data_IF_346663452419
#
_entry.id   IF_346663452419
#
_cell.length_a   1.000
_cell.length_b   1.000
_cell.length_c   1.000
_cell.angle_alpha   90.00
_cell.angle_beta   90.00
_cell.angle_gamma   90.00
#
_symmetry.space_group_name_H-M   'P 1'
#
loop_
_entity.id
_entity.type
_entity.pdbx_description
1 polymer ?
#
# COMPACT_ATOMS: atom_id res chain seq x y z
N UNK A 1 57.88 28.86 -4.79
CA UNK A 1 56.96 27.91 -5.39
C UNK A 1 57.23 26.81 -4.28
N UNK A 2 55.74 26.58 -3.13
CA UNK A 2 55.83 25.87 -2.36
C UNK A 2 55.61 24.53 -2.69
N UNK A 3 56.23 23.37 -2.19
CA UNK A 3 56.10 22.28 -3.09
C UNK A 3 55.00 21.53 -2.04
N UNK A 4 53.79 21.24 -2.52
CA UNK A 4 52.58 21.04 -1.56
C UNK A 4 53.03 19.09 -1.90
N UNK A 5 52.97 18.48 -0.93
CA UNK A 5 53.58 17.03 -1.12
C UNK A 5 52.39 15.83 -0.54
N UNK A 6 51.69 15.83 -1.57
CA UNK A 6 50.73 14.58 -1.64
C UNK A 6 51.35 13.46 -1.32
N UNK A 7 50.48 13.11 -0.18
CA UNK A 7 51.01 11.88 0.82
C UNK A 7 50.80 10.50 -0.38
N UNK A 8 50.51 10.46 -1.89
CA UNK A 8 50.15 9.26 -2.84
C UNK A 8 50.88 9.78 -3.73
N UNK A 9 51.50 9.34 -4.88
CA UNK A 9 51.67 9.78 -6.10
C UNK A 9 51.01 8.91 -6.98
N UNK A 10 50.05 8.81 -6.68
CA UNK A 10 49.11 8.04 -7.35
C UNK A 10 47.56 8.55 -7.67
N UNK A 11 46.74 8.44 -8.59
CA UNK A 11 45.25 8.71 -8.52
C UNK A 11 44.53 7.28 -8.21
N UNK A 12 43.18 7.31 -6.91
CA UNK A 12 42.97 6.27 -6.53
C UNK A 12 41.66 6.30 -7.26
N UNK A 13 41.02 5.90 -8.59
CA UNK A 13 40.07 5.64 -9.09
C UNK A 13 38.81 5.05 -8.14
N UNK A 14 37.75 5.52 -7.70
CA UNK A 14 36.59 4.77 -6.84
C UNK A 14 36.50 3.62 -7.82
N UNK A 15 36.06 2.49 -7.12
CA UNK A 15 36.16 1.17 -7.98
C UNK A 15 34.73 0.72 -7.62
N UNK A 16 33.83 0.92 -7.02
CA UNK A 16 32.62 0.44 -6.41
C UNK A 16 31.70 0.99 -6.88
N UNK A 17 30.96 -0.05 -7.62
CA UNK A 17 29.78 0.48 -8.61
C UNK A 17 28.72 0.74 -7.52
N UNK A 18 27.75 1.83 -8.07
CA UNK A 18 26.50 2.18 -7.04
C UNK A 18 25.37 1.02 -7.18
N UNK A 19 24.79 1.38 -6.09
CA UNK A 19 23.41 -0.01 -6.03
C UNK A 19 22.32 1.01 -5.60
N UNK A 20 21.31 0.20 -6.13
CA UNK A 20 20.58 0.88 -5.97
C UNK A 20 18.74 0.38 -5.08
N UNK A 21 18.58 0.68 -4.35
CA UNK A 21 17.16 -0.07 -3.34
C UNK A 21 16.32 0.17 -4.07
N UNK A 22 15.16 -0.68 -4.76
CA UNK A 22 13.85 0.20 -5.20
C UNK A 22 12.67 -0.30 -4.36
N UNK A 23 11.83 -0.16 -4.01
CA UNK A 23 10.52 -0.14 -3.48
C UNK A 23 9.23 -0.05 -4.10
N UNK A 24 8.24 -1.23 -4.02
CA UNK A 24 6.77 -0.42 -4.10
C UNK A 24 6.01 -0.59 -2.89
N UNK A 25 4.87 0.11 -2.90
CA UNK A 25 4.22 0.24 -1.83
C UNK A 25 3.14 -0.81 -1.81
N UNK A 26 2.39 -1.43 -0.50
CA UNK A 26 1.47 -2.45 -0.04
C UNK A 26 1.18 -1.55 0.49
N UNK A 27 -0.15 -2.02 1.18
CA UNK A 27 -1.27 -1.98 2.33
C UNK A 27 -0.45 -2.34 3.92
N UNK A 28 0.57 -2.95 3.93
CA UNK A 28 1.61 -3.40 4.57
C UNK A 28 3.08 -2.24 4.77
N UNK A 29 3.15 -1.17 3.54
CA UNK A 29 4.19 -0.66 3.84
C UNK A 29 5.12 -0.51 2.60
N UNK A 30 6.30 -0.01 2.21
CA UNK A 30 7.30 -0.42 1.57
C UNK A 30 8.07 -1.84 1.22
N UNK A 31 8.03 -2.43 0.38
CA UNK A 31 8.37 -3.73 0.00
C UNK A 31 8.85 -3.76 -1.41
N UNK A 32 10.78 -4.53 -1.35
CA UNK A 32 11.44 -4.67 -2.40
C UNK A 32 11.65 -6.18 -1.90
N UNK A 33 10.58 -7.04 -1.96
CA UNK A 33 10.50 -8.76 -2.18
C UNK A 33 10.10 -8.72 -3.35
N UNK A 34 10.37 -10.19 -4.16
CA UNK A 34 9.66 -10.45 -5.61
C UNK A 34 8.32 -11.01 -4.76
N UNK A 35 7.48 -11.33 -5.71
CA UNK A 35 6.02 -12.41 -5.60
C UNK A 35 5.05 -11.65 -5.25
N UNK A 36 4.95 -10.38 -4.10
CA UNK A 36 3.93 -9.95 -3.55
C UNK A 36 3.49 -9.02 -4.23
N UNK A 37 2.03 -8.56 -4.25
CA UNK A 37 1.20 -7.73 -4.88
C UNK A 37 1.60 -6.27 -4.31
N UNK A 38 1.41 -5.22 -4.95
CA UNK A 38 1.30 -3.82 -4.95
C UNK A 38 0.44 -2.81 -5.39
N UNK A 39 0.29 -1.83 -4.55
CA UNK A 39 -1.45 -0.92 -4.74
C UNK A 39 -1.08 0.57 -5.46
N UNK A 40 0.32 1.52 -4.82
CA UNK A 40 0.28 2.62 -5.94
C UNK A 40 0.91 2.69 -6.70
N UNK A 41 0.72 4.14 -7.50
CA UNK A 41 1.51 4.13 -8.92
C UNK A 41 2.88 5.20 -8.55
N UNK A 42 3.24 4.82 -7.16
CA UNK A 42 4.02 5.11 -6.64
C UNK A 42 5.51 4.22 -6.76
N UNK A 43 6.88 4.75 -6.71
CA UNK A 43 8.09 3.66 -6.81
C UNK A 43 8.73 4.22 -5.49
N UNK A 44 9.71 3.69 -4.78
CA UNK A 44 10.45 4.41 -4.20
C UNK A 44 11.83 4.21 -4.12
N UNK A 45 12.57 4.63 -4.11
CA UNK A 45 14.65 4.94 -4.61
C UNK A 45 14.88 4.75 -3.20
N UNK A 46 16.31 4.37 -3.70
CA UNK A 46 17.30 5.10 -2.36
C UNK A 46 18.27 4.51 -2.80
N UNK A 47 19.14 4.99 -3.40
CA UNK A 47 20.20 5.24 -4.01
C UNK A 47 21.63 4.87 -3.01
N UNK A 48 22.81 4.30 -2.95
CA UNK A 48 24.01 4.26 -1.61
C UNK A 48 24.82 5.42 -1.15
N UNK A 49 24.56 6.19 -3.01
CA UNK A 49 25.37 6.99 -3.01
C UNK A 49 24.82 8.15 -4.32
N UNK A 50 25.52 9.10 -4.31
CA UNK A 50 25.04 10.97 -5.21
C UNK A 50 25.18 10.00 -6.74
N UNK A 51 24.29 10.00 -7.93
CA UNK A 51 24.21 9.46 -8.40
C UNK A 51 24.16 10.92 -9.80
N UNK A 52 24.62 10.70 -11.16
CA UNK A 52 25.04 11.87 -12.18
C UNK A 52 24.16 11.58 -13.33
N UNK A 53 24.04 12.30 -14.14
CA UNK A 53 23.51 12.22 -15.26
C UNK A 53 24.88 12.69 -16.37
N UNK A 54 25.99 13.20 -15.56
CA UNK A 54 26.97 13.09 -16.52
C UNK A 54 26.99 14.28 -17.87
N UNK A 55 25.95 15.36 -17.74
CA UNK A 55 25.55 16.37 -18.45
C UNK A 55 24.49 15.71 -19.41
N UNK A 56 23.88 14.64 -19.56
CA UNK A 56 23.10 14.06 -20.39
C UNK A 56 23.63 13.10 -21.13
N UNK A 57 24.75 12.77 -20.77
CA UNK A 57 25.36 11.57 -21.74
C UNK A 57 25.25 10.38 -21.17
N UNK A 58 25.10 10.39 -19.74
CA UNK A 58 24.15 8.72 -18.89
C UNK A 58 23.15 9.27 -18.75
N UNK A 59 22.21 7.80 -18.67
CA UNK A 59 20.64 8.50 -17.50
C UNK A 59 20.48 7.51 -16.91
N UNK A 60 20.00 7.89 -15.93
CA UNK A 60 20.02 7.03 -15.11
C UNK A 60 18.10 6.52 -14.90
N UNK A 61 17.92 5.38 -14.83
CA UNK A 61 16.69 4.77 -15.02
C UNK A 61 16.10 3.64 -13.47
N UNK A 62 14.85 4.22 -13.66
CA UNK A 62 13.91 2.67 -13.34
C UNK A 62 13.04 2.49 -14.53
N UNK A 63 13.44 0.96 -14.18
CA UNK A 63 12.41 0.47 -15.88
C UNK A 63 11.80 -0.63 -15.17
N UNK A 64 10.64 -0.58 -16.14
CA UNK A 64 9.45 -1.87 -15.46
C UNK A 64 9.08 -2.69 -16.95
N UNK A 65 8.79 -3.22 -16.99
CA UNK A 65 7.88 -4.22 -17.92
C UNK A 65 6.81 -4.97 -17.60
N UNK A 66 5.51 -4.36 -18.35
CA UNK A 66 4.60 -5.35 -18.14
C UNK A 66 4.76 -6.94 -18.32
N UNK A 67 3.59 -7.83 -18.02
CA UNK A 67 3.18 -9.06 -18.78
C UNK A 67 2.62 -9.25 -19.93
N UNK A 68 2.52 -7.88 -20.82
CA UNK A 68 2.52 -7.57 -22.35
C UNK A 68 3.36 -7.64 -22.89
N UNK A 69 4.62 -7.77 -22.35
CA UNK A 69 5.97 -6.93 -22.74
C UNK A 69 5.76 -5.59 -23.23
N UNK A 70 5.63 -4.26 -22.44
CA UNK A 70 5.37 -3.31 -22.47
C UNK A 70 6.50 -2.55 -21.67
N UNK A 71 7.54 -2.15 -22.35
CA UNK A 71 8.44 -1.07 -21.33
C UNK A 71 8.17 0.17 -20.89
N UNK A 72 8.50 0.30 -19.71
CA UNK A 72 8.53 1.79 -19.19
C UNK A 72 10.04 2.12 -18.60
N UNK A 73 10.13 3.14 -18.48
CA UNK A 73 11.54 3.72 -17.94
C UNK A 73 10.97 5.42 -17.44
N UNK A 74 11.43 5.70 -16.52
CA UNK A 74 11.51 6.70 -15.51
C UNK A 74 13.07 7.11 -15.59
N UNK A 75 13.36 8.58 -16.18
CA UNK A 75 14.77 9.36 -15.80
C UNK A 75 14.93 9.35 -14.41
N UNK A 76 15.41 9.17 -13.36
CA UNK A 76 16.03 9.88 -12.53
C UNK A 76 16.83 10.89 -12.44
N UNK A 77 16.55 12.19 -11.97
CA UNK A 77 17.13 13.55 -12.28
C UNK A 77 17.14 13.85 -13.26
N UNK A 78 16.01 13.77 -14.35
CA UNK A 78 15.36 14.03 -14.98
C UNK A 78 14.75 15.10 -15.27
N UNK A 79 13.52 15.38 -14.94
CA UNK A 79 12.28 16.42 -14.21
C UNK A 79 12.21 17.06 -12.87
N UNK A 80 13.20 16.21 -11.87
CA UNK A 80 13.98 16.48 -10.65
C UNK A 80 15.42 16.38 -10.55
N UNK A 81 16.01 17.11 -10.45
CA UNK A 81 17.61 16.38 -10.24
C UNK A 81 18.15 16.49 -8.80
N UNK A 82 16.45 16.99 -7.45
CA UNK A 82 16.92 16.45 -6.15
C UNK A 82 17.07 14.65 -6.38
N UNK A 83 16.66 13.96 -7.06
CA UNK A 83 16.55 12.84 -7.47
C UNK A 83 17.71 12.17 -7.53
N UNK A 84 19.22 12.65 -7.98
CA UNK A 84 20.53 12.41 -7.84
C UNK A 84 21.45 12.71 -6.27
N UNK A 85 20.91 12.97 -5.46
CA UNK A 85 21.38 13.27 -4.10
C UNK A 85 21.75 12.48 -3.65
N UNK A 86 21.02 11.49 -3.96
CA UNK A 86 21.65 9.88 -2.59
C UNK A 86 21.32 9.34 -1.44
N UNK A 87 20.11 10.06 -1.37
CA UNK A 87 18.87 9.99 -0.64
C UNK A 87 17.97 9.26 -1.04
N UNK A 88 16.83 8.48 -0.51
CA UNK A 88 15.70 8.49 -0.55
C UNK A 88 14.14 9.38 -1.53
N UNK A 89 14.19 9.00 -2.45
CA UNK A 89 13.55 9.89 -3.03
C UNK A 89 11.82 8.68 -3.28
N UNK A 90 10.69 9.13 -2.86
CA UNK A 90 9.61 8.81 -4.21
C UNK A 90 8.89 9.21 -5.27
N UNK A 91 8.75 8.55 -6.38
CA UNK A 91 8.52 9.03 -7.51
C UNK A 91 7.40 8.46 -8.23
N UNK A 92 6.76 9.45 -8.46
CA UNK A 92 5.23 9.22 -9.17
C UNK A 92 5.70 8.81 -10.52
N UNK A 93 4.59 7.68 -10.94
CA UNK A 93 4.61 6.84 -12.46
C UNK A 93 3.93 7.47 -13.25
N UNK A 94 3.24 8.34 -12.72
CA UNK A 94 1.76 9.02 -13.83
C UNK A 94 2.37 10.02 -14.54
N UNK A 95 3.83 10.43 -13.59
CA UNK A 95 4.67 11.61 -14.78
C UNK A 95 5.62 11.14 -14.84
N UNK A 96 6.69 12.04 -15.82
CA UNK A 96 7.92 11.58 -16.32
C UNK A 96 8.57 10.62 -16.44
N UNK A 97 6.97 9.79 -16.98
CA UNK A 97 7.45 8.29 -17.76
C UNK A 97 7.46 8.25 -18.87
N UNK A 98 8.43 7.28 -19.65
CA UNK A 98 8.34 6.69 -20.91
C UNK A 98 8.29 5.61 -21.03
N UNK A 99 7.09 5.45 -22.10
CA UNK A 99 6.76 3.82 -22.84
C UNK A 99 7.11 3.93 -23.90
N UNK A 100 7.39 2.34 -24.10
CA UNK A 100 7.99 2.04 -25.20
C UNK A 100 7.14 1.53 -26.46
N UNK A 101 6.30 1.63 -27.42
CA UNK A 101 5.43 1.69 -28.81
C UNK A 101 6.33 1.22 -29.40
N UNK A 102 7.39 0.82 -29.69
CA UNK A 102 8.37 0.89 -30.76
C UNK A 102 9.31 1.98 -30.91
N UNK A 103 9.12 2.96 -30.28
CA UNK A 103 10.28 4.24 -29.91
C UNK A 103 9.53 4.84 -28.62
N UNK A 104 10.47 5.19 -27.98
CA UNK A 104 10.82 6.06 -26.42
C UNK A 104 9.40 6.75 -26.86
N UNK A 105 8.52 7.44 -25.73
CA UNK A 105 7.55 8.39 -25.98
C UNK A 105 6.66 8.81 -24.39
N UNK A 106 6.24 10.28 -24.05
CA UNK A 106 6.17 10.50 -23.00
C UNK A 106 4.32 9.78 -22.58
N UNK A 107 4.68 8.96 -21.30
CA UNK A 107 3.60 8.11 -20.63
C UNK A 107 3.02 8.85 -19.96
N UNK A 108 1.59 9.56 -19.97
CA UNK A 108 0.93 10.78 -19.03
C UNK A 108 -0.39 9.90 -18.23
N UNK A 109 -0.24 9.87 -16.89
CA UNK A 109 -1.67 9.14 -16.37
C UNK A 109 -1.47 8.25 -16.13
N UNK A 110 -1.91 6.82 -15.19
CA UNK A 110 -1.73 5.47 -14.80
C UNK A 110 -0.60 4.42 -15.77
N UNK A 111 0.76 3.96 -15.09
CA UNK A 111 1.15 3.02 -15.70
C UNK A 111 1.11 2.18 -15.05
N UNK A 112 1.02 1.46 -13.82
CA UNK A 112 0.41 0.28 -13.47
C UNK A 112 -1.30 0.29 -13.59
N UNK A 113 -1.57 -1.12 -14.43
CA UNK A 113 -2.78 -1.18 -14.56
C UNK A 113 -3.58 -2.47 -13.87
N UNK A 114 -4.23 -2.14 -13.43
CA UNK A 114 -5.18 -3.48 -12.32
C UNK A 114 -5.14 -4.87 -12.72
N UNK A 115 -4.96 -5.93 -12.16
CA UNK A 115 -4.33 -7.43 -12.21
C UNK A 115 -3.52 -7.64 -13.37
N UNK A 116 -2.22 -6.80 -13.47
CA UNK A 116 -1.22 -6.68 -14.54
C UNK A 116 0.12 -7.33 -13.73
N UNK A 117 0.84 -8.21 -14.35
CA UNK A 117 1.91 -8.13 -12.94
C UNK A 117 3.27 -7.52 -14.27
N UNK A 118 4.07 -6.97 -13.14
CA UNK A 118 5.53 -6.34 -13.51
C UNK A 118 6.77 -6.84 -12.78
N UNK A 119 7.72 -6.13 -13.83
CA UNK A 119 9.19 -6.72 -13.64
C UNK A 119 9.80 -5.38 -13.90
N UNK A 120 10.62 -4.94 -12.46
CA UNK A 120 11.39 -3.76 -11.94
C UNK A 120 12.95 -4.40 -12.16
N UNK A 121 13.88 -3.52 -12.92
CA UNK A 121 14.86 -2.95 -12.87
C UNK A 121 15.61 -1.70 -13.32
N UNK A 122 16.34 -1.87 -13.46
CA UNK A 122 17.59 -0.26 -13.39
C UNK A 122 18.72 -0.44 -14.07
N UNK A 123 18.83 0.72 -14.82
CA UNK A 123 20.63 1.32 -15.11
C UNK A 123 20.91 3.03 -14.24
N UNK A 124 21.96 2.64 -13.25
CA UNK A 124 22.47 3.96 -12.76
C UNK A 124 23.69 3.79 -13.22
N UNK A 125 24.59 5.85 -12.50
CA UNK A 125 25.74 5.97 -12.48
C UNK A 125 25.99 6.84 -11.59
N UNK A 126 26.88 6.32 -10.78
CA UNK A 126 27.19 7.62 -9.91
C UNK A 126 28.34 8.79 -10.27
N UNK A 127 28.90 9.16 -9.42
CA UNK A 127 29.48 10.58 -10.01
C UNK A 127 31.12 10.32 -10.44
N UNK A 128 31.53 9.34 -10.27
CA UNK A 128 32.68 8.96 -11.09
C UNK A 128 32.66 7.68 -12.01
N UNK A 129 31.44 7.52 -12.71
CA UNK A 129 30.81 6.92 -13.94
C UNK A 129 31.06 5.55 -13.80
N UNK A 130 30.80 5.04 -12.62
CA UNK A 130 30.53 3.43 -12.77
C UNK A 130 29.30 3.51 -12.80
N UNK A 131 29.01 2.35 -13.71
CA UNK A 131 27.67 1.74 -14.11
C UNK A 131 27.40 1.11 -13.18
N UNK A 132 26.08 0.45 -12.67
CA UNK A 132 25.24 -0.35 -12.51
C UNK A 132 24.01 -0.56 -13.11
N UNK A 133 23.41 -1.63 -13.33
CA UNK A 133 22.44 -2.27 -14.32
C UNK A 133 22.06 -3.61 -13.97
N UNK A 134 20.54 -4.01 -13.46
CA UNK A 134 20.29 -5.16 -13.70
C UNK A 134 18.94 -5.14 -15.17
N UNK A 135 19.05 -6.49 -14.86
CA UNK A 135 17.71 -7.13 -16.43
C UNK A 135 16.93 -7.63 -16.26
N UNK A 136 15.87 -7.26 -16.60
CA UNK A 136 14.74 -7.08 -16.67
C UNK A 136 14.06 -8.32 -15.14
N UNK A 137 14.04 -9.44 -15.38
CA UNK A 137 13.47 -10.59 -14.71
C UNK A 137 14.78 -10.58 -13.09
N UNK A 138 15.85 -9.62 -13.12
CA UNK A 138 17.00 -10.03 -12.47
C UNK A 138 17.16 -9.33 -10.81
N UNK A 139 16.09 -8.80 -10.64
CA UNK A 139 15.72 -7.78 -9.55
C UNK A 139 14.33 -7.69 -8.42
N UNK A 140 13.52 -7.12 -8.91
CA UNK A 140 12.14 -7.40 -9.00
C UNK A 140 10.57 -7.78 -9.43
N UNK A 141 10.98 -9.09 -9.52
CA UNK A 141 9.99 -9.92 -10.10
C UNK A 141 8.54 -10.35 -9.75
N UNK A 142 7.57 -10.55 -10.83
CA UNK A 142 6.65 -11.45 -10.48
C UNK A 142 5.30 -10.29 -9.70
N UNK A 143 5.30 -8.94 -9.82
CA UNK A 143 4.48 -7.88 -8.80
C UNK A 143 3.33 -8.04 -9.62
N UNK A 144 2.18 -8.00 -8.60
CA UNK A 144 0.86 -7.75 -9.68
C UNK A 144 0.33 -6.28 -8.93
N UNK A 145 0.23 -5.78 -9.98
CA UNK A 145 -0.41 -4.80 -9.36
C UNK A 145 -2.18 -4.80 -9.36
N UNK A 146 -2.36 -4.43 -8.08
CA UNK A 146 -3.97 -4.29 -7.40
C UNK A 146 -4.14 -2.70 -6.79
N UNK A 147 -4.91 -2.24 -7.31
CA UNK A 147 -5.87 -0.61 -7.30
C UNK A 147 -7.34 -0.98 -6.25
N UNK A 148 -7.51 -2.16 -5.94
CA UNK A 148 -8.92 -2.40 -5.61
C UNK A 148 -9.22 -2.29 -4.21
N UNK A 149 -9.70 -0.89 -4.20
CA UNK A 149 -10.28 -0.35 -2.80
C UNK A 149 -10.75 -1.28 -2.03
N UNK A 150 -10.59 -1.59 -0.85
CA UNK A 150 -11.53 -2.41 -0.08
C UNK A 150 -12.21 -2.00 0.82
N UNK A 151 -13.41 -2.83 0.33
CA UNK A 151 -14.91 -2.56 1.28
C UNK A 151 -14.98 -3.18 2.63
N UNK A 152 -15.80 -2.67 3.65
CA UNK A 152 -16.02 -3.35 4.55
C UNK A 152 -17.48 -3.72 4.68
N UNK A 153 -18.02 -5.04 4.97
CA UNK A 153 -18.95 -5.97 5.01
C UNK A 153 -18.61 -5.96 7.16
N UNK A 154 -20.11 -5.22 7.58
CA UNK A 154 -20.29 -5.30 8.78
C UNK A 154 -21.46 -6.03 8.97
N UNK A 155 -21.33 -7.36 9.80
CA UNK A 155 -21.74 -7.95 10.83
C UNK A 155 -21.67 -7.99 12.21
N UNK A 156 -22.97 -9.02 12.81
CA UNK A 156 -22.37 -9.43 14.18
C UNK A 156 -23.32 -9.72 14.72
N UNK A 157 -22.91 -10.39 15.72
CA UNK A 157 -23.03 -11.67 16.69
C UNK A 157 -23.81 -10.87 18.62
N UNK A 158 -24.98 -11.57 18.84
CA UNK A 158 -24.99 -11.97 20.03
C UNK A 158 -23.94 -12.65 20.98
N UNK A 159 -25.18 -12.89 22.07
CA UNK A 159 -24.21 -13.69 23.47
C UNK A 159 -22.97 -14.89 21.69
N UNK A 160 -22.13 -15.21 22.21
CA UNK A 160 -20.83 -15.70 21.02
C UNK A 160 -21.25 -16.68 20.72
N UNK A 161 -22.01 -16.26 19.38
CA UNK A 161 -21.77 -17.49 18.20
C UNK A 161 -23.54 -18.20 18.51
N UNK A 162 -24.60 -17.61 19.07
CA UNK A 162 -25.36 -18.42 18.98
C UNK A 162 -26.47 -17.59 18.19
N UNK A 163 -26.41 -16.09 18.19
CA UNK A 163 -27.26 -15.10 17.06
C UNK A 163 -26.33 -14.37 16.74
N UNK A 164 -26.50 -14.83 14.74
CA UNK A 164 -25.28 -14.18 13.98
C UNK A 164 -26.34 -13.17 13.18
N UNK A 165 -26.11 -12.14 12.12
CA UNK A 165 -27.13 -11.71 12.05
C UNK A 165 -25.73 -10.09 10.98
N UNK A 166 -26.75 -9.77 9.99
CA UNK A 166 -26.25 -8.72 8.82
C UNK A 166 -25.61 -9.85 7.99
N UNK A 167 -24.66 -9.56 6.16
CA UNK A 167 -24.71 -9.61 4.81
C UNK A 167 -23.40 -10.58 4.88
N UNK A 168 -23.69 -11.49 4.37
CA UNK A 168 -22.29 -13.16 4.29
C UNK A 168 -21.85 -13.93 5.10
N UNK A 169 -20.81 -13.70 5.82
CA UNK A 169 -20.94 -15.02 6.76
C UNK A 169 -20.01 -14.45 7.92
N UNK A 170 -19.88 -14.99 9.00
CA UNK A 170 -19.57 -14.40 10.32
C UNK A 170 -17.71 -14.22 10.19
N UNK A 171 -17.16 -13.31 10.04
CA UNK A 171 -15.52 -13.41 9.83
C UNK A 171 -14.94 -13.91 10.87
N UNK A 172 -15.07 -14.59 12.23
CA UNK A 172 -14.51 -15.70 12.49
C UNK A 172 -14.77 -17.42 12.28
N UNK A 173 -15.77 -17.27 11.94
CA UNK A 173 -16.37 -18.41 12.13
C UNK A 173 -16.21 -19.67 10.58
N UNK A 174 -16.45 -18.29 9.95
CA UNK A 174 -17.05 -18.46 8.34
C UNK A 174 -18.32 -19.02 8.46
N UNK A 175 -19.06 -19.65 8.93
CA UNK A 175 -20.21 -19.84 9.09
C UNK A 175 -21.32 -18.51 8.09
N UNK A 176 -22.27 -18.97 7.51
CA UNK A 176 -23.42 -18.28 7.02
C UNK A 176 -23.96 -17.30 8.33
N UNK A 177 -24.17 -16.13 8.20
CA UNK A 177 -24.85 -15.02 8.90
C UNK A 177 -26.38 -15.67 8.57
N UNK A 178 -27.10 -15.82 9.55
CA UNK A 178 -28.46 -16.07 9.64
C UNK A 178 -28.94 -14.62 9.45
N UNK A 179 -29.32 -14.85 7.82
CA UNK A 179 -30.18 -13.35 7.51
C UNK A 179 -31.22 -13.14 6.91
N UNK A 180 -32.52 -14.79 7.08
CA UNK A 180 -33.36 -14.88 6.52
C UNK A 180 -34.50 -14.96 7.37
N UNK A 181 -34.76 -14.54 8.77
CA UNK A 181 -35.74 -14.00 9.45
C UNK A 181 -35.58 -13.06 9.66
N UNK A 182 -36.46 -12.09 9.94
CA UNK A 182 -37.04 -10.43 10.25
C UNK A 182 -37.38 -10.62 11.66
N UNK A 183 -36.94 -9.50 12.77
CA UNK A 183 -35.97 -9.03 12.61
C UNK A 183 -35.22 -9.56 14.38
N UNK A 184 -34.07 -9.85 14.37
CA UNK A 184 -33.39 -10.33 15.93
C UNK A 184 -33.66 -9.73 16.78
N UNK A 185 -34.43 -10.33 17.86
CA UNK A 185 -34.71 -9.66 18.84
C UNK A 185 -33.77 -10.54 19.98
N UNK A 186 -32.77 -9.96 20.35
CA UNK A 186 -32.25 -10.42 21.31
C UNK A 186 -33.10 -10.09 22.47
N UNK A 187 -33.80 -10.90 22.75
CA UNK A 187 -35.06 -10.81 24.11
C UNK A 187 -34.22 -10.71 25.27
N UNK A 188 -33.22 -11.24 25.36
CA UNK A 188 -32.06 -11.45 26.79
C UNK A 188 -30.83 -10.56 26.57
N UNK A 189 -30.73 -9.50 27.81
CA UNK A 189 -29.93 -8.97 28.07
C UNK A 189 -28.12 -9.17 27.63
N UNK A 190 -27.80 -8.52 26.30
CA UNK A 190 -26.79 -9.49 26.53
C UNK A 190 -25.59 -8.48 25.63
N UNK A 191 -24.30 -8.72 25.42
CA UNK A 191 -23.70 -7.83 24.61
C UNK A 191 -23.89 -8.25 23.26
N UNK A 192 -23.64 -7.06 22.42
CA UNK A 192 -23.85 -7.28 21.07
C UNK A 192 -22.47 -7.08 20.41
N UNK A 193 -21.89 -7.83 19.74
CA UNK A 193 -20.30 -7.72 18.89
C UNK A 193 -20.89 -7.70 17.34
N UNK A 194 -19.98 -5.98 17.10
CA UNK A 194 -20.30 -6.06 16.12
C UNK A 194 -19.23 -5.84 15.42
N UNK A 195 -18.91 -6.53 14.12
CA UNK A 195 -17.49 -6.69 13.10
C UNK A 195 -17.72 -5.87 12.11
N UNK A 196 -16.01 -5.48 11.64
CA UNK A 196 -16.02 -4.53 9.99
C UNK A 196 -15.03 -5.51 10.43
N UNK A 197 -15.38 -6.49 8.50
CA UNK A 197 -14.64 -7.10 7.89
C UNK A 197 -14.69 -6.62 6.57
N UNK A 198 -13.21 -6.01 6.32
CA UNK A 198 -12.51 -5.83 5.73
C UNK A 198 -12.08 -6.56 4.25
N UNK A 199 -12.55 -6.37 2.99
CA UNK A 199 -12.37 -7.40 1.84
C UNK A 199 -12.58 -6.49 0.58
N UNK A 200 -11.83 -7.01 -0.42
CA UNK A 200 -10.89 -8.28 -0.71
C UNK A 200 -9.75 -8.41 -0.11
N UNK A 201 -9.06 -7.17 0.24
CA UNK A 201 -7.80 -6.65 0.91
C UNK A 201 -8.16 -6.32 2.53
N UNK A 202 -6.49 -6.13 3.15
CA UNK A 202 -5.98 -6.07 4.35
C UNK A 202 -6.22 -4.44 3.94
N UNK A 203 -6.68 -3.81 5.04
CA UNK A 203 -6.16 -1.88 5.10
C UNK A 203 -5.00 -1.98 5.67
N UNK A 204 -4.39 -0.62 5.37
CA UNK A 204 -3.10 -0.30 6.20
C UNK A 204 -3.58 -0.21 7.13
N UNK A 205 -2.04 -0.38 8.73
CA UNK A 205 -1.88 -1.01 10.13
C UNK A 205 -2.01 0.36 10.34
N UNK A 206 -3.13 0.63 11.11
CA UNK A 206 -3.72 1.91 12.03
C UNK A 206 -4.51 2.86 11.49
N UNK A 207 -5.01 2.38 9.90
CA UNK A 207 -5.96 3.23 9.15
C UNK A 207 -7.54 3.21 9.35
N UNK A 208 -7.63 2.33 9.99
CA UNK A 208 -8.92 2.45 10.76
C UNK A 208 -9.18 2.41 12.11
N UNK A 209 -9.81 3.57 12.69
CA UNK A 209 -9.68 3.11 14.06
C UNK A 209 -11.38 3.59 14.55
N UNK A 210 -11.64 3.87 15.92
CA UNK A 210 -12.68 3.84 16.27
C UNK A 210 -13.44 5.26 16.31
N UNK A 211 -12.42 6.35 15.55
CA UNK A 211 -13.38 7.57 15.14
C UNK A 211 -14.21 7.42 13.56
N UNK A 212 -13.33 6.37 13.40
CA UNK A 212 -13.87 6.16 11.87
C UNK A 212 -15.52 5.28 11.69
N UNK A 213 -16.16 4.51 12.88
CA UNK A 213 -16.96 3.94 12.86
C UNK A 213 -18.09 5.25 14.00
N UNK A 214 -19.41 4.94 13.39
CA UNK A 214 -20.36 6.14 13.75
C UNK A 214 -21.70 4.95 14.31
N UNK A 215 -22.24 5.40 15.87
CA UNK A 215 -23.00 4.75 16.41
C UNK A 215 -24.60 5.56 16.58
N UNK A 216 -25.33 5.50 16.06
CA UNK A 216 -26.34 6.15 15.33
C UNK A 216 -26.19 8.10 15.44
N UNK A 217 -25.24 7.93 14.59
CA UNK A 217 -23.98 9.37 13.77
C UNK A 217 -23.26 9.84 14.73
N UNK A 218 -22.89 9.48 15.73
CA UNK A 218 -22.06 9.45 17.00
C UNK A 218 -20.69 9.11 16.64
N UNK A 219 -19.58 9.52 16.33
CA UNK A 219 -18.13 8.78 16.59
C UNK A 219 -18.38 7.74 17.43
N UNK A 220 -17.78 6.61 17.42
CA UNK A 220 -17.52 5.74 18.27
C UNK A 220 -15.91 6.04 19.48
N UNK A 221 -16.53 6.47 20.50
CA UNK A 221 -15.38 6.66 22.00
C UNK A 221 -14.97 5.76 22.10
N UNK A 222 -15.47 4.58 22.45
CA UNK A 222 -15.11 3.56 23.11
C UNK A 222 -13.91 2.45 22.22
N UNK A 223 -13.44 1.73 22.75
CA UNK A 223 -12.57 0.62 21.88
C UNK A 223 -12.98 0.06 21.18
N UNK A 224 -12.03 0.02 19.45
CA UNK A 224 -12.61 -0.59 18.48
C UNK A 224 -11.10 -1.72 18.29
N UNK A 225 -11.50 -3.10 18.46
CA UNK A 225 -10.22 -3.82 18.48
C UNK A 225 -10.07 -4.77 17.52
N UNK A 226 -9.00 -4.98 16.99
CA UNK A 226 -8.65 -5.90 15.76
C UNK A 226 -8.83 -6.76 16.16
N UNK A 227 -9.50 -8.22 15.75
CA UNK A 227 -9.31 -9.80 15.64
C UNK A 227 -7.84 -10.64 15.48
N UNK A 228 -7.60 -11.03 16.46
CA UNK A 228 -6.38 -11.81 16.90
C UNK A 228 -6.43 -12.70 15.83
N UNK A 229 -4.93 -12.87 15.20
CA UNK A 229 -5.15 -13.44 13.64
C UNK A 229 -5.78 -13.36 12.40
N UNK A 230 -6.21 -11.51 12.51
CA UNK A 230 -7.12 -11.26 11.54
C UNK A 230 -6.58 -9.74 11.69
N UNK A 231 -5.60 -9.45 12.19
CA UNK A 231 -5.10 -7.98 12.37
C UNK A 231 -5.05 -6.99 11.09
N UNK A 232 -5.50 -6.18 10.79
CA UNK A 232 -5.83 -5.42 9.78
C UNK A 232 -6.96 -5.91 8.77
N UNK A 233 -7.20 -6.62 9.07
CA UNK A 233 -8.84 -7.60 8.08
C UNK A 233 -9.37 -7.44 9.01
N UNK A 234 -9.99 -7.58 10.35
CA UNK A 234 -10.91 -7.67 10.97
C UNK A 234 -11.09 -6.55 12.20
N UNK A 235 -11.76 -6.27 12.78
CA UNK A 235 -12.27 -5.29 13.70
C UNK A 235 -13.42 -5.29 14.56
N UNK A 236 -13.53 -5.48 15.91
CA UNK A 236 -15.08 -5.32 16.48
C UNK A 236 -14.90 -4.46 17.61
N UNK A 237 -16.46 -3.82 17.99
CA UNK A 237 -16.70 -3.28 19.28
C UNK A 237 -17.47 -4.30 19.79
N UNK A 238 -18.29 -4.01 20.55
CA UNK A 238 -19.00 -4.53 21.66
C UNK A 238 -19.92 -3.27 22.61
N UNK A 239 -21.17 -3.38 21.81
CA UNK A 239 -21.87 -2.60 22.81
C UNK A 239 -22.40 -3.65 23.56
N UNK A 240 -22.63 -2.61 24.79
CA UNK A 240 -22.90 -3.67 25.85
C UNK A 240 -24.48 -2.94 26.57
N UNK A 241 -24.90 -3.37 28.41
CA UNK A 241 -26.20 -2.82 28.60
C UNK A 241 -27.66 -2.75 27.36
N UNK A 242 -27.38 -3.64 26.34
CA UNK A 242 -28.75 -3.09 25.81
C UNK A 242 -30.02 -2.60 25.98
N UNK A 243 -30.44 -3.53 27.33
CA UNK A 243 -31.62 -3.24 27.93
C UNK A 243 -31.82 -2.12 28.63
N UNK A 244 -30.46 -1.12 28.54
CA UNK A 244 -30.48 0.33 29.06
C UNK A 244 -31.72 1.46 27.83
N UNK A 245 -31.33 0.75 26.73
CA UNK A 245 -31.40 1.49 25.66
C UNK A 245 -30.38 2.47 25.43
N UNK A 246 -29.33 2.04 25.58
CA UNK A 246 -28.46 3.35 25.22
C UNK A 246 -28.00 3.50 23.93
N UNK A 247 -27.57 2.65 23.15
CA UNK A 247 -27.91 2.37 21.82
C UNK A 247 -28.99 2.70 20.85
N UNK A 248 -29.91 2.73 21.52
CA UNK A 248 -31.28 3.35 20.70
C UNK A 248 -31.29 4.62 19.96
N UNK A 249 -31.93 5.01 18.66
CA UNK A 249 -31.63 5.80 18.53
C UNK A 249 -33.74 6.41 19.34
N UNK A 250 -34.37 8.10 18.78
CA UNK A 250 -35.84 7.96 19.00
C UNK A 250 -36.57 7.11 18.36
N UNK A 251 -36.41 6.03 17.62
CA UNK A 251 -37.15 4.77 16.56
C UNK A 251 -36.90 3.61 17.45
N UNK A 252 -36.18 3.19 18.18
CA UNK A 252 -35.48 2.26 18.70
C UNK A 252 -34.78 1.33 18.08
N UNK A 253 -34.07 2.11 16.86
CA UNK A 253 -33.03 1.17 16.55
C UNK A 253 -31.38 1.72 16.57
N UNK A 254 -30.65 0.70 16.24
CA UNK A 254 -29.27 0.87 16.37
C UNK A 254 -28.71 1.02 14.68
N UNK A 255 -28.30 2.15 14.70
CA UNK A 255 -27.67 2.30 13.11
C UNK A 255 -25.90 2.22 13.40
N UNK A 256 -25.06 1.49 12.98
CA UNK A 256 -24.03 1.57 12.79
C UNK A 256 -23.17 1.86 11.25
N UNK A 257 -22.43 2.45 11.39
CA UNK A 257 -22.09 3.55 9.78
C UNK A 257 -20.40 3.48 9.59
N UNK A 258 -19.72 3.15 8.90
CA UNK A 258 -18.57 3.46 8.79
C UNK A 258 -18.56 5.19 8.39
N UNK A 259 -17.61 5.95 8.41
CA UNK A 259 -17.29 7.26 7.66
C UNK A 259 -17.20 7.22 6.17
N UNK A 260 -17.68 8.70 5.93
CA UNK A 260 -17.23 7.96 4.45
C UNK A 260 -15.59 8.56 4.01
N UNK A 261 -14.87 7.83 2.84
CA UNK A 261 -13.56 8.14 2.73
C UNK A 261 -12.51 7.41 3.30
N UNK A 262 -13.05 6.20 4.71
CA UNK A 262 -11.87 5.46 5.59
C UNK A 262 -11.40 4.45 4.69
N UNK A 263 -12.32 4.00 3.39
CA UNK A 263 -11.76 2.94 2.54
C UNK A 263 -10.41 3.68 1.75
N UNK A 264 -9.32 3.20 2.42
CA UNK A 264 -7.82 3.90 2.07
C UNK A 264 -7.16 2.79 1.79
N UNK A 265 -6.91 1.83 0.47
CA UNK A 265 -6.19 1.47 -0.17
C UNK A 265 -4.89 2.33 -0.24
N UNK A 266 -3.57 1.84 -0.14
CA UNK A 266 -2.40 2.78 -1.15
C UNK A 266 -2.39 1.95 -1.85
#
# INVERSE_FOLDING_TARGET
IYAVNFAQDYLQYERSDPWLNLWVMRASGWTSISGVDFSTQEVRIDPNEVLSNHGGTYKNYIKFTDDNGTDYRYEIGGADASELNGNADTLDMTSNLEINTGTWTDNVGAAFVNGRVYDFYYTIYDKAGNLAETSQDGYINNRTFDDTAPTVVINGEGAVGEVTFGPGNNPITSNPTDDSSAPYYHTEDEDVIIYFNWQPETMYDGSFTNSDVQVNGVAWADDLRPVVGLENKVWYLTLNDMNLGNWMDGAGNTTITVAAGVTEDN
#
